data_IF_679669597104
#
_entry.id   IF_679669597104
#
_cell.length_a   1.000
_cell.length_b   1.000
_cell.length_c   1.000
_cell.angle_alpha   90.00
_cell.angle_beta   90.00
_cell.angle_gamma   90.00
#
_symmetry.space_group_name_H-M   'P 1'
#
loop_
_entity.id
_entity.type
_entity.pdbx_description
1 polymer ?
#
# COMPACT_ATOMS: atom_id res chain seq x y z
N UNK A 1 24.17 -10.81 -9.54
CA UNK A 1 22.75 -10.89 -10.37
C UNK A 1 21.63 -10.28 -9.23
N UNK A 2 20.68 -10.07 -9.25
CA UNK A 2 19.70 -9.12 -8.29
C UNK A 2 18.96 -10.47 -8.03
N UNK A 3 18.91 -11.18 -6.45
CA UNK A 3 18.01 -12.08 -6.47
C UNK A 3 16.62 -11.82 -6.63
N UNK A 4 15.76 -12.53 -7.24
CA UNK A 4 14.29 -12.09 -7.77
C UNK A 4 13.70 -12.16 -6.62
N UNK A 5 12.31 -11.19 -5.84
CA UNK A 5 11.78 -10.98 -5.09
C UNK A 5 11.12 -12.90 -5.16
N UNK A 6 11.18 -13.87 -3.54
CA UNK A 6 10.71 -14.94 -4.00
C UNK A 6 8.89 -14.75 -4.23
N UNK A 7 8.11 -13.90 -3.86
CA UNK A 7 6.67 -13.28 -4.29
C UNK A 7 6.45 -12.61 -5.40
N UNK A 8 7.66 -12.30 -5.98
CA UNK A 8 7.46 -11.52 -7.68
C UNK A 8 7.22 -10.00 -7.25
N UNK A 9 7.66 -9.61 -6.53
CA UNK A 9 7.40 -7.97 -5.87
C UNK A 9 8.27 -7.35 -6.62
N UNK A 10 8.07 -6.04 -6.83
CA UNK A 10 9.13 -5.32 -6.78
C UNK A 10 9.05 -4.29 -8.45
N UNK A 11 8.88 -2.82 -8.53
CA UNK A 11 8.78 -2.66 -9.54
C UNK A 11 9.04 -0.76 -9.17
N UNK A 12 9.76 -0.69 -10.47
CA UNK A 12 10.88 0.73 -10.75
C UNK A 12 10.35 1.54 -10.11
N UNK A 13 11.02 2.65 -10.09
CA UNK A 13 10.45 3.89 -9.87
C UNK A 13 10.05 4.74 -11.66
N UNK A 14 8.72 5.20 -11.47
CA UNK A 14 8.14 5.84 -12.76
C UNK A 14 7.61 4.48 -13.80
N UNK A 15 7.49 3.51 -13.26
CA UNK A 15 6.64 1.82 -14.18
C UNK A 15 5.79 1.96 -13.71
N UNK A 16 4.68 1.89 -14.15
CA UNK A 16 2.89 1.27 -14.36
C UNK A 16 2.65 0.35 -14.33
N UNK A 17 3.40 -1.15 -14.33
CA UNK A 17 3.42 -2.60 -14.71
C UNK A 17 2.33 -2.97 -14.02
N UNK A 18 1.21 -3.36 -14.43
CA UNK A 18 0.14 -4.44 -13.32
C UNK A 18 1.04 -5.77 -14.02
N UNK A 19 0.82 -6.62 -12.61
CA UNK A 19 0.63 -8.24 -12.66
C UNK A 19 -0.59 -8.89 -11.92
N UNK A 20 -0.49 -9.87 -12.63
CA UNK A 20 -1.63 -10.89 -11.91
C UNK A 20 -1.57 -11.48 -10.73
N UNK A 21 -2.64 -10.91 -9.94
CA UNK A 21 -2.46 -11.94 -8.37
C UNK A 21 -1.89 -12.94 -8.20
N UNK A 22 -1.40 -12.78 -7.42
CA UNK A 22 -0.32 -13.91 -6.93
C UNK A 22 -0.57 -14.20 -5.21
N UNK A 23 -1.72 -15.20 -5.24
CA UNK A 23 -1.82 -16.10 -3.83
C UNK A 23 -0.76 -16.12 -2.75
N UNK A 24 0.49 -16.11 -3.16
CA UNK A 24 1.20 -15.87 -1.94
C UNK A 24 1.56 -14.08 -1.32
N UNK A 25 0.54 -13.50 -2.39
CA UNK A 25 1.04 -11.63 -1.52
C UNK A 25 0.62 -11.96 -0.30
N UNK A 26 -0.56 -12.20 0.15
CA UNK A 26 -0.36 -12.35 2.01
C UNK A 26 -0.06 -12.68 3.01
N UNK A 27 0.80 -13.83 2.00
CA UNK A 27 2.19 -14.05 2.88
C UNK A 27 3.04 -13.52 3.09
N UNK A 28 3.11 -12.64 1.52
CA UNK A 28 4.49 -11.92 1.79
C UNK A 28 3.84 -10.36 2.49
N UNK A 29 2.80 -9.83 3.14
CA UNK A 29 2.25 -8.78 4.02
C UNK A 29 2.21 -9.64 4.97
N UNK A 30 2.01 -10.92 5.64
CA UNK A 30 2.28 -11.20 7.08
C UNK A 30 3.65 -11.30 7.68
N UNK A 31 4.70 -11.44 6.89
CA UNK A 31 6.06 -12.12 7.36
C UNK A 31 6.74 -10.17 7.26
N UNK A 32 5.97 -9.85 6.11
CA UNK A 32 6.89 -8.01 6.69
C UNK A 32 5.85 -7.03 7.72
N UNK A 33 4.56 -8.15 8.00
CA UNK A 33 3.72 -7.09 9.07
C UNK A 33 4.85 -7.46 10.27
N UNK A 34 4.84 -8.51 10.70
CA UNK A 34 5.45 -9.39 12.14
C UNK A 34 6.81 -8.84 11.90
N UNK A 35 7.42 -8.67 10.81
CA UNK A 35 9.41 -8.24 10.87
C UNK A 35 8.94 -6.60 11.73
N UNK A 36 7.93 -5.45 11.40
CA UNK A 36 7.27 -4.62 11.43
C UNK A 36 7.14 -4.24 13.09
N UNK A 37 6.23 -5.32 13.34
CA UNK A 37 5.99 -5.14 14.98
C UNK A 37 6.72 -5.73 15.53
N UNK A 38 7.39 -6.65 15.23
CA UNK A 38 8.99 -6.68 16.51
C UNK A 38 9.98 -6.16 16.36
N UNK A 39 9.80 -5.25 15.28
CA UNK A 39 11.06 -3.90 15.64
C UNK A 39 10.62 -2.74 15.53
N UNK A 40 9.36 -2.40 15.82
CA UNK A 40 8.56 -1.14 16.09
C UNK A 40 7.81 -0.99 17.63
N UNK A 41 7.59 -2.37 18.21
CA UNK A 41 6.89 -2.92 19.45
C UNK A 41 5.54 -2.28 19.70
N UNK A 42 5.07 -1.40 20.76
CA UNK A 42 3.95 -1.31 21.03
C UNK A 42 3.14 0.15 20.88
N UNK A 43 4.16 0.92 19.82
CA UNK A 43 3.92 2.38 19.22
C UNK A 43 2.70 1.65 17.75
N UNK A 44 2.74 0.50 17.90
CA UNK A 44 2.13 -0.10 16.14
C UNK A 44 1.19 -1.05 17.11
N UNK A 45 -0.78 -0.28 16.92
CA UNK A 45 -1.26 -0.86 17.08
C UNK A 45 -2.05 -1.92 16.49
N UNK A 46 -1.99 -1.74 15.05
CA UNK A 46 -2.38 -2.48 14.45
C UNK A 46 -1.75 -2.56 13.27
N UNK A 47 -1.47 -3.69 11.84
CA UNK A 47 -1.15 -3.85 10.82
C UNK A 47 -1.68 -4.26 9.90
N UNK A 48 -2.47 -3.61 8.78
CA UNK A 48 -3.05 -4.04 8.03
C UNK A 48 -3.01 -4.29 6.25
N UNK A 49 -3.30 -5.51 5.68
CA UNK A 49 -2.96 -5.39 4.19
C UNK A 49 -4.04 -4.55 3.83
N UNK A 50 -3.74 -3.62 2.67
CA UNK A 50 -4.78 -3.02 2.07
C UNK A 50 -4.46 -2.76 0.75
N UNK A 51 -5.03 -1.84 -0.23
CA UNK A 51 -4.44 -1.41 -1.67
C UNK A 51 -5.25 -3.20 -2.35
N UNK A 52 -4.56 -2.93 -3.75
CA UNK A 52 -5.11 -3.59 -4.43
C UNK A 52 -4.50 -5.39 -4.38
N UNK A 53 -3.24 -5.29 -3.72
CA UNK A 53 -2.94 -6.86 -3.84
C UNK A 53 -3.43 -7.42 -2.44
N UNK A 54 -4.29 -6.76 -1.77
CA UNK A 54 -5.33 -7.34 -0.51
C UNK A 54 -6.32 -7.86 -1.28
N UNK A 55 -6.80 -7.74 -2.40
CA UNK A 55 -8.07 -8.00 -3.02
C UNK A 55 -7.49 -9.02 -3.73
N UNK A 56 -8.29 -10.68 -3.52
CA UNK A 56 -7.75 -11.60 -4.39
C UNK A 56 -8.22 -11.38 -6.18
N UNK A 57 -7.45 -11.80 -6.79
CA UNK A 57 -7.54 -11.72 -7.94
C UNK A 57 -7.89 -10.30 -8.83
N UNK A 58 -7.70 -9.43 -7.75
CA UNK A 58 -7.46 -8.34 -9.01
C UNK A 58 -6.13 -7.99 -8.86
N UNK A 59 -5.13 -7.72 -10.86
CA UNK A 59 -4.06 -7.25 -11.22
C UNK A 59 -4.12 -6.16 -10.43
N UNK A 60 -2.77 -6.05 -9.92
CA UNK A 60 -2.02 -4.83 -9.57
C UNK A 60 -0.66 -4.47 -9.18
N UNK A 61 0.05 -3.60 -9.56
CA UNK A 61 1.20 -2.86 -9.00
C UNK A 61 2.04 -4.13 -8.07
N UNK A 62 3.26 -4.96 -8.32
CA UNK A 62 3.63 -5.61 -7.76
C UNK A 62 4.22 -5.05 -6.42
N UNK A 63 3.32 -4.66 -5.35
CA UNK A 63 3.76 -3.51 -4.25
C UNK A 63 2.95 -4.01 -3.38
N UNK A 64 3.45 -4.25 -1.98
CA UNK A 64 2.53 -4.68 -1.03
C UNK A 64 2.27 -3.70 -0.23
N UNK A 65 1.08 -2.96 -0.09
CA UNK A 65 0.32 -1.54 0.83
C UNK A 65 0.24 -2.17 2.23
N UNK A 66 0.96 -1.72 3.00
CA UNK A 66 0.47 -2.29 4.12
C UNK A 66 -0.44 -1.09 4.93
N UNK A 67 -1.29 -0.40 6.02
CA UNK A 67 -1.83 0.31 6.66
C UNK A 67 -1.24 0.34 8.34
N UNK A 68 -0.57 0.94 8.83
CA UNK A 68 0.42 0.83 9.88
C UNK A 68 -0.57 1.97 10.93
N UNK A 69 -1.51 1.22 12.10
CA UNK A 69 -2.01 1.79 12.80
C UNK A 69 -1.47 2.44 14.11
N UNK A 70 -1.17 4.03 14.14
CA UNK A 70 -0.79 4.65 15.31
C UNK A 70 -1.92 5.06 16.38
N UNK A 71 -1.79 5.67 18.01
CA UNK A 71 -2.44 6.13 18.61
C UNK A 71 -2.58 7.75 17.96
N UNK A 72 -1.24 7.87 18.05
CA UNK A 72 -1.08 9.60 17.34
C UNK A 72 -0.36 9.42 16.13
N UNK A 73 -0.90 10.42 15.05
CA UNK A 73 0.01 10.78 13.55
C UNK A 73 1.58 10.98 14.04
N UNK A 74 1.75 12.20 15.33
CA UNK A 74 3.18 12.32 15.50
C UNK A 74 4.24 11.26 15.76
N UNK A 75 3.57 10.04 15.90
CA UNK A 75 4.21 8.66 16.41
C UNK A 75 4.82 7.94 14.95
N UNK A 76 4.04 8.30 13.58
CA UNK A 76 4.95 8.31 12.65
C UNK A 76 6.11 8.70 12.52
N UNK A 77 6.63 9.41 12.78
CA UNK A 77 8.24 10.32 12.62
C UNK A 77 9.19 9.88 13.55
N UNK A 78 8.51 9.72 14.91
CA UNK A 78 9.31 8.39 15.70
C UNK A 78 9.96 7.16 15.44
N UNK A 79 9.06 6.84 14.41
CA UNK A 79 9.90 5.30 13.51
C UNK A 79 10.40 5.60 12.78
N UNK A 80 10.73 6.50 12.10
CA UNK A 80 11.95 7.20 10.93
C UNK A 80 12.85 6.05 11.35
N UNK A 81 14.01 5.90 11.77
CA UNK A 81 15.28 5.34 12.40
C UNK A 81 14.87 4.00 12.26
N UNK A 82 13.98 3.38 13.46
CA UNK A 82 13.59 1.78 13.47
C UNK A 82 13.32 1.37 11.67
N UNK A 83 12.55 1.88 11.03
CA UNK A 83 12.37 1.81 9.54
C UNK A 83 13.34 1.92 8.77
N UNK A 84 14.39 2.35 8.69
CA UNK A 84 15.50 2.95 8.15
C UNK A 84 16.34 1.68 8.36
N UNK A 85 16.42 0.84 9.39
CA UNK A 85 17.08 -0.55 9.87
C UNK A 85 16.28 -1.32 9.31
N UNK A 86 14.96 -1.38 8.70
CA UNK A 86 14.23 -2.60 8.37
C UNK A 86 14.44 -2.18 6.80
N UNK A 87 15.02 -1.33 6.11
CA UNK A 87 15.16 -0.74 4.40
C UNK A 87 13.95 0.02 3.96
N UNK A 88 13.50 0.73 4.80
CA UNK A 88 12.44 1.96 4.70
C UNK A 88 13.51 2.96 4.90
N UNK A 89 12.84 3.88 3.50
CA UNK A 89 12.74 5.62 3.48
C UNK A 89 11.89 6.38 3.66
N UNK A 90 11.86 7.05 4.36
CA UNK A 90 10.44 8.17 4.52
C UNK A 90 10.22 8.98 3.67
N UNK A 91 9.00 8.51 2.94
CA UNK A 91 8.73 9.65 2.10
C UNK A 91 7.89 10.52 2.05
N UNK A 92 7.79 10.93 3.09
CA UNK A 92 6.90 12.38 3.88
C UNK A 92 5.09 11.63 3.91
N UNK A 93 4.59 12.91 3.84
CA UNK A 93 3.12 12.51 3.46
C UNK A 93 2.19 12.28 1.72
N UNK A 94 3.24 12.76 0.82
CA UNK A 94 2.50 13.26 -0.36
C UNK A 94 1.43 14.20 -0.09
N UNK A 95 1.26 15.17 0.63
CA UNK A 95 -0.17 16.15 0.26
C UNK A 95 -1.09 15.23 1.28
N UNK A 96 -1.20 14.44 1.60
CA UNK A 96 -2.28 13.36 2.31
C UNK A 96 -2.33 13.96 3.59
N UNK A 97 -3.47 14.54 4.33
CA UNK A 97 -3.87 14.85 5.73
C UNK A 97 -3.05 13.65 6.90
N UNK A 98 -2.81 14.12 8.19
CA UNK A 98 -2.67 12.68 8.62
C UNK A 98 -2.05 11.17 8.20
N UNK A 99 -1.22 11.37 7.51
CA UNK A 99 -0.36 10.25 6.81
C UNK A 99 0.91 10.39 6.73
N UNK A 100 1.84 9.33 7.02
CA UNK A 100 3.04 8.97 6.96
C UNK A 100 3.31 7.95 6.11
N UNK A 101 4.30 8.19 4.74
CA UNK A 101 4.81 6.98 4.15
C UNK A 101 5.82 6.38 3.73
N UNK A 102 6.39 5.39 4.26
CA UNK A 102 7.73 4.71 4.13
C UNK A 102 7.39 3.70 2.88
N UNK A 103 8.75 3.77 1.98
CA UNK A 103 8.48 3.03 0.92
C UNK A 103 9.83 1.60 1.15
N UNK A 104 10.12 0.32 0.89
CA UNK A 104 11.12 -0.25 0.46
C UNK A 104 11.89 -0.59 -0.21
N UNK A 105 13.15 -0.08 -0.32
CA UNK A 105 14.00 -0.55 -1.48
C UNK A 105 13.49 0.43 -2.84
N UNK A 106 14.60 0.74 -3.31
CA UNK A 106 15.26 0.92 -4.67
C UNK A 106 13.86 0.62 -5.93
N UNK A 107 13.99 -0.46 -6.61
CA UNK A 107 13.16 -1.13 -6.82
C UNK A 107 11.55 -1.48 -5.38
N UNK A 108 11.28 -0.86 -5.50
CA UNK A 108 9.84 -1.04 -4.83
C UNK A 108 9.29 -2.17 -4.48
N UNK A 109 9.34 -3.01 -3.12
CA UNK A 109 8.21 -4.20 -2.82
C UNK A 109 7.44 -3.53 -2.11
N UNK A 110 7.70 -3.03 -0.85
CA UNK A 110 6.40 -2.23 -0.17
C UNK A 110 6.20 -1.04 0.37
N UNK A 111 4.96 -0.82 0.54
CA UNK A 111 4.73 0.30 0.92
C UNK A 111 4.50 0.36 2.25
N UNK A 112 4.80 1.21 3.32
CA UNK A 112 3.98 1.44 4.68
C UNK A 112 3.84 2.70 4.78
N UNK A 113 1.93 2.96 4.72
CA UNK A 113 1.15 3.92 5.47
C UNK A 113 0.87 3.50 6.55
N UNK A 114 1.60 4.97 7.43
CA UNK A 114 1.10 5.34 8.84
C UNK A 114 -0.25 6.69 9.31
N UNK A 115 -1.23 5.92 9.52
CA UNK A 115 -1.93 6.69 10.14
C UNK A 115 -2.63 6.88 11.38
N UNK A 116 -3.56 7.26 12.06
CA UNK A 116 -4.36 6.82 13.07
C UNK A 116 -4.94 6.00 13.43
N UNK A 117 -5.44 5.07 14.28
CA UNK A 117 -5.55 3.86 14.34
C UNK A 117 -7.33 3.86 14.48
N UNK A 118 -8.36 3.74 13.91
CA UNK A 118 -9.57 3.62 13.81
C UNK A 118 -9.97 5.43 13.69
N UNK A 119 -9.27 5.73 12.90
CA UNK A 119 -9.45 7.53 12.24
C UNK A 119 -10.46 7.78 10.64
N UNK A 120 -10.22 8.62 10.32
CA UNK A 120 -10.88 8.70 9.06
C UNK A 120 -9.98 8.06 7.84
N UNK A 121 -8.56 8.09 8.19
CA UNK A 121 -7.91 7.88 6.96
C UNK A 121 -8.23 5.99 7.06
N UNK A 122 -7.88 5.53 7.85
CA UNK A 122 -8.01 3.88 8.43
C UNK A 122 -9.41 3.54 8.06
N UNK A 123 -10.00 4.29 8.33
CA UNK A 123 -11.25 4.01 8.08
C UNK A 123 -11.77 3.24 6.48
N UNK A 124 -11.19 4.78 5.68
CA UNK A 124 -11.13 5.06 4.40
C UNK A 124 -10.67 3.61 3.78
N UNK A 125 -9.36 3.80 4.08
CA UNK A 125 -8.47 2.67 3.46
C UNK A 125 -9.05 1.52 3.32
N UNK A 126 -9.45 0.70 4.43
CA UNK A 126 -10.02 -0.38 4.70
C UNK A 126 -11.46 -0.76 4.07
N UNK A 127 -12.37 0.35 4.54
CA UNK A 127 -13.56 0.64 3.39
C UNK A 127 -13.57 0.12 1.77
N UNK A 128 -12.69 0.71 1.34
CA UNK A 128 -12.16 0.62 -0.45
C UNK A 128 -12.07 -1.00 -0.28
N UNK A 129 -11.02 -1.37 0.62
CA UNK A 129 -10.58 -2.50 -0.07
C UNK A 129 -11.70 -3.36 0.49
N UNK A 130 -11.97 -3.57 1.46
CA UNK A 130 -13.35 -4.33 2.04
C UNK A 130 -14.50 -4.34 0.51
N UNK A 131 -15.31 -3.55 0.40
CA UNK A 131 -15.65 -2.64 -0.56
C UNK A 131 -15.25 -3.59 -2.17
N UNK A 132 -14.13 -3.44 -2.58
CA UNK A 132 -13.32 -4.07 -3.71
C UNK A 132 -13.67 -5.80 -3.60
N UNK A 133 -13.38 -6.18 -2.03
CA UNK A 133 -13.50 -7.81 -1.72
C UNK A 133 -15.10 -8.02 -2.37
N UNK A 134 -15.64 -7.42 -1.90
CA UNK A 134 -17.66 -7.67 -1.73
C UNK A 134 -17.87 -7.76 -2.75
N UNK A 135 -17.79 -6.72 -3.89
CA UNK A 135 -18.23 -5.67 -4.52
C UNK A 135 -17.88 -6.35 -6.34
N UNK A 136 -18.18 -7.32 -6.33
CA UNK A 136 -16.82 -7.74 -8.22
C UNK A 136 -17.41 -6.35 -9.48
N UNK A 137 -18.83 -6.03 -9.10
CA UNK A 137 -18.95 -5.46 -10.11
C UNK A 137 -17.89 -3.96 -9.78
N UNK A 138 -17.77 -3.29 -8.89
CA UNK A 138 -17.14 -2.82 -8.47
C UNK A 138 -15.60 -2.70 -8.35
N UNK A 139 -15.10 -3.85 -8.43
CA UNK A 139 -13.87 -4.66 -8.47
C UNK A 139 -13.47 -4.37 -10.16
N UNK A 140 -14.35 -4.64 -11.06
CA UNK A 140 -13.95 -4.97 -12.50
C UNK A 140 -13.82 -3.68 -12.82
N UNK A 141 -14.98 -2.45 -12.35
CA UNK A 141 -14.74 -1.16 -12.66
C UNK A 141 -13.60 -0.27 -12.26
N UNK A 142 -12.49 -0.84 -11.65
CA UNK A 142 -11.61 -0.63 -10.86
C UNK A 142 -10.19 -0.83 -11.86
N UNK A 143 -10.83 -2.44 -11.90
CA UNK A 143 -9.59 -2.92 -12.90
C UNK A 143 -9.63 -2.39 -13.66
N UNK A 144 -10.26 -1.83 -14.83
CA UNK A 144 -10.77 -1.21 -15.84
C UNK A 144 -9.91 0.16 -15.84
N UNK A 145 -10.24 0.55 -15.20
CA UNK A 145 -9.57 1.80 -14.78
C UNK A 145 -8.02 2.19 -14.49
N UNK A 146 -7.47 0.83 -13.71
CA UNK A 146 -6.09 1.12 -13.18
C UNK A 146 -5.42 0.80 -14.67
N UNK A 147 -5.92 -0.54 -15.54
CA UNK A 147 -5.02 -0.86 -16.90
C UNK A 147 -5.07 0.05 -17.94
N UNK A 148 -6.39 1.31 -18.10
CA UNK A 148 -6.37 2.27 -18.78
C UNK A 148 -5.22 3.39 -17.97
N UNK A 149 -4.93 3.84 -16.83
CA UNK A 149 -4.16 4.46 -16.39
C UNK A 149 -2.77 4.02 -16.72
N UNK A 150 -2.32 1.97 -16.10
CA UNK A 150 -0.56 2.11 -16.76
C UNK A 150 -0.92 1.67 -18.38
N UNK A 151 -2.04 2.42 -19.20
CA UNK A 151 -1.25 2.35 -20.34
C UNK A 151 -1.10 3.61 -20.45
N UNK A 152 -1.72 4.62 -20.36
CA UNK A 152 -2.03 6.03 -20.51
C UNK A 152 -1.08 6.93 -19.76
N UNK A 153 -1.29 6.77 -18.31
CA UNK A 153 -0.18 7.77 -17.30
C UNK A 153 1.44 7.75 -17.52
N UNK A 154 1.31 9.38 -17.96
CA UNK A 154 3.06 9.50 -18.27
C UNK A 154 4.04 9.46 -16.84
N UNK A 155 3.43 9.12 -15.52
CA UNK A 155 4.39 8.64 -14.55
C UNK A 155 3.58 8.31 -13.07
N UNK A 156 3.96 7.80 -12.18
CA UNK A 156 3.48 7.34 -11.14
C UNK A 156 2.20 7.94 -10.24
N UNK A 157 2.73 9.39 -10.35
CA UNK A 157 2.13 10.37 -9.89
C UNK A 157 1.01 10.60 -10.39
N UNK A 158 0.67 10.34 -12.04
CA UNK A 158 -0.70 11.01 -12.89
C UNK A 158 -1.66 9.19 -12.47
N UNK A 159 -0.78 8.40 -12.65
CA UNK A 159 -1.22 7.08 -12.26
C UNK A 159 -2.42 7.24 -11.27
N UNK A 160 -1.54 7.52 -9.72
CA UNK A 160 -2.13 7.69 -8.79
C UNK A 160 -3.06 8.78 -8.51
N UNK A 161 -2.70 9.95 -9.36
CA UNK A 161 -3.96 10.76 -8.96
C UNK A 161 -5.21 10.22 -9.81
N UNK A 162 -4.98 9.70 -10.89
CA UNK A 162 -6.15 9.19 -11.73
C UNK A 162 -7.40 8.25 -10.97
N UNK A 163 -6.75 7.58 -10.03
CA UNK A 163 -7.61 6.82 -9.22
C UNK A 163 -8.12 7.41 -8.42
N UNK A 164 -7.94 8.66 -7.75
CA UNK A 164 -8.58 9.61 -5.97
C UNK A 164 -9.91 9.33 -6.34
N UNK A 165 -10.53 10.49 -7.30
CA UNK A 165 -11.81 10.24 -7.60
C UNK A 165 -12.92 9.09 -7.46
N UNK A 166 -12.55 8.27 -8.19
CA UNK A 166 -13.14 6.29 -8.35
C UNK A 166 -12.91 6.02 -6.41
N UNK A 167 -11.83 6.18 -5.98
CA UNK A 167 -11.40 5.48 -4.33
C UNK A 167 -12.28 6.22 -3.54
N UNK A 168 -11.88 7.73 -3.75
CA UNK A 168 -13.10 8.29 -2.58
C UNK A 168 -14.47 7.98 -2.73
N UNK A 169 -15.13 8.08 -4.60
CA UNK A 169 -16.30 7.46 -4.20
C UNK A 169 -16.90 5.94 -3.56
N UNK A 170 -15.63 5.26 -3.37
CA UNK A 170 -16.21 3.92 -3.37
C UNK A 170 -15.68 3.81 -1.90
N UNK A 171 -15.29 4.96 -1.05
CA UNK A 171 -14.30 4.26 0.40
C UNK A 171 -15.48 4.51 1.67
N UNK A 172 -16.68 4.59 1.14
CA UNK A 172 -17.52 5.16 2.49
C UNK A 172 -18.27 3.78 2.58
#
# INVERSE_FOLDING_TARGET
MATRDPYGLGLEAEVNRLSDYDPLWPRAFAEEADRIKTALGPVVIAIEHYGSTAVPGLRAKPIIDMLIGVAEIDQGLSMIESMAHLGYDYAGSQGIPEHHIFGRGAVRTHLAHVVVHGGAQWKSCLGFRDRLRADPVTRARYLALKEQLAAEAPTRAAYTAGKSEFVLANSG
#
